data_IF_625291214844
#
_entry.id   IF_625291214844
#
_cell.length_a   1.000
_cell.length_b   1.000
_cell.length_c   1.000
_cell.angle_alpha   90.00
_cell.angle_beta   90.00
_cell.angle_gamma   90.00
#
_symmetry.space_group_name_H-M   'P 1'
#
loop_
_entity.id
_entity.type
_entity.pdbx_description
1 polymer ?
#
# COMPACT_ATOMS: atom_id res chain seq x y z
N UNK A 1 -11.21 -14.82 -25.64
CA UNK A 1 -11.79 -13.76 -24.64
C UNK A 1 -10.96 -14.14 -23.31
N UNK A 2 -10.15 -13.05 -23.16
CA UNK A 2 -9.17 -13.67 -22.29
C UNK A 2 -9.78 -12.84 -20.73
N UNK A 3 -10.14 -13.54 -19.76
CA UNK A 3 -10.89 -12.90 -18.64
C UNK A 3 -9.66 -12.60 -17.45
N UNK A 4 -9.57 -11.06 -17.59
CA UNK A 4 -8.33 -10.61 -17.25
C UNK A 4 -8.98 -10.75 -15.54
N UNK A 5 -7.92 -11.53 -15.17
CA UNK A 5 -8.06 -11.96 -13.42
C UNK A 5 -7.48 -10.54 -12.64
N UNK A 6 -8.41 -9.73 -11.91
CA UNK A 6 -7.98 -8.75 -11.03
C UNK A 6 -7.98 -9.41 -9.74
N UNK A 7 -6.30 -8.66 -9.19
CA UNK A 7 -6.22 -9.04 -8.25
C UNK A 7 -7.43 -8.58 -7.01
N UNK A 8 -7.32 -9.40 -6.20
CA UNK A 8 -8.56 -8.94 -4.95
C UNK A 8 -7.67 -7.95 -4.24
N UNK A 9 -8.24 -6.54 -4.24
CA UNK A 9 -7.94 -5.73 -3.25
C UNK A 9 -8.79 -6.04 -1.71
N UNK A 10 -8.30 -6.15 -0.50
CA UNK A 10 -8.01 -6.19 1.07
C UNK A 10 -8.03 -4.62 1.61
N UNK A 11 -9.28 -4.46 1.93
CA UNK A 11 -8.98 -3.29 3.17
C UNK A 11 -8.51 -3.61 4.03
N UNK A 12 -7.46 -2.27 4.31
CA UNK A 12 -6.09 -2.94 5.71
C UNK A 12 -6.39 -1.55 6.65
N UNK A 13 -6.46 -1.78 7.67
CA UNK A 13 -6.04 -0.73 8.97
C UNK A 13 -5.24 -1.04 9.70
N UNK A 14 -4.82 -0.22 10.30
CA UNK A 14 -3.67 -0.46 11.15
C UNK A 14 -2.50 -0.72 10.86
N UNK A 15 -1.71 -0.81 9.55
CA UNK A 15 -0.94 -0.68 8.99
C UNK A 15 0.07 0.45 8.75
N UNK A 16 1.08 0.58 9.30
CA UNK A 16 1.89 1.96 8.93
C UNK A 16 2.79 1.87 8.32
N UNK A 17 3.42 2.39 7.58
CA UNK A 17 4.59 1.93 6.52
C UNK A 17 5.12 3.29 5.94
N UNK A 18 6.47 3.22 5.16
CA UNK A 18 7.46 4.14 4.40
C UNK A 18 7.45 3.96 3.15
N UNK A 19 7.06 4.97 2.45
CA UNK A 19 7.21 4.81 1.10
C UNK A 19 8.51 6.04 0.99
N UNK A 20 9.69 5.15 0.40
CA UNK A 20 10.88 6.57 0.16
C UNK A 20 10.87 7.02 1.56
N UNK A 21 10.95 8.30 1.25
CA UNK A 21 10.99 8.99 3.21
C UNK A 21 9.59 9.85 4.06
N UNK A 22 8.63 9.32 2.88
CA UNK A 22 7.55 9.77 3.03
C UNK A 22 6.34 8.90 3.90
N UNK A 23 5.77 9.36 4.96
CA UNK A 23 5.43 8.59 5.82
C UNK A 23 3.72 8.11 5.68
N UNK A 24 3.14 6.81 5.59
CA UNK A 24 2.09 6.79 6.00
C UNK A 24 1.56 5.10 5.95
N UNK A 25 0.09 5.02 5.79
CA UNK A 25 -0.19 3.91 6.12
C UNK A 25 -0.79 3.58 5.02
N UNK A 26 -1.53 1.54 4.85
CA UNK A 26 -2.26 1.01 4.18
C UNK A 26 -3.46 1.33 4.18
N UNK A 27 -3.99 1.49 2.74
CA UNK A 27 -5.69 1.71 2.55
C UNK A 27 -6.39 0.69 2.53
N UNK A 28 -5.32 -0.27 1.26
CA UNK A 28 -5.70 -1.76 0.70
C UNK A 28 -4.72 -2.71 0.11
N UNK A 29 -4.64 -3.81 0.10
CA UNK A 29 -3.44 -4.59 -0.41
C UNK A 29 -4.31 -5.57 -1.49
N UNK A 30 -3.40 -6.13 -2.77
CA UNK A 30 -3.81 -7.38 -3.45
C UNK A 30 -2.51 -7.80 -3.70
N UNK A 31 -2.43 -8.80 -3.96
CA UNK A 31 -0.92 -9.68 -4.54
C UNK A 31 0.07 -8.86 -5.33
N UNK A 32 -1.17 -8.07 -5.98
CA UNK A 32 0.34 -6.96 -7.10
C UNK A 32 0.59 -5.55 -6.74
N UNK A 33 -0.23 -5.16 -6.15
CA UNK A 33 0.19 -4.30 -5.34
C UNK A 33 -0.85 -3.50 -4.26
N UNK A 34 -0.86 -1.98 -4.06
CA UNK A 34 -1.24 -1.67 -2.94
C UNK A 34 -1.57 -0.03 -3.08
N UNK A 35 -3.10 0.38 -2.58
CA UNK A 35 -3.45 1.40 -2.46
C UNK A 35 -2.81 2.33 -1.33
N UNK A 36 -2.18 3.38 -0.58
CA UNK A 36 -1.55 3.71 0.06
C UNK A 36 -1.82 5.21 0.26
N UNK A 37 -2.10 5.86 1.55
CA UNK A 37 -2.24 7.01 1.99
C UNK A 37 -0.74 7.58 3.09
N UNK A 38 -0.40 8.50 1.87
CA UNK A 38 0.97 9.00 2.25
C UNK A 38 0.96 10.40 2.64
N UNK A 39 2.03 10.79 3.44
CA UNK A 39 2.18 12.60 4.19
C UNK A 39 2.99 13.71 2.71
N UNK A 40 3.23 12.70 1.15
CA UNK A 40 3.91 13.72 0.48
C UNK A 40 3.38 13.15 -0.90
N UNK A 41 3.28 13.73 -1.88
CA UNK A 41 3.05 13.10 -3.11
C UNK A 41 4.63 12.50 -3.69
N UNK A 42 4.12 11.64 -4.25
CA UNK A 42 5.08 10.66 -5.51
C UNK A 42 5.02 11.08 -6.32
N UNK A 43 6.72 10.78 -7.19
CA UNK A 43 6.26 11.05 -8.68
C UNK A 43 5.86 9.70 -9.60
N UNK A 44 4.94 9.60 -10.29
CA UNK A 44 4.67 8.60 -10.94
C UNK A 44 5.49 8.03 -11.98
N UNK A 45 5.37 6.73 -11.87
CA UNK A 45 6.15 5.80 -13.07
C UNK A 45 8.09 5.62 -12.11
N UNK A 46 8.00 5.92 -11.22
CA UNK A 46 9.15 5.88 -10.44
C UNK A 46 9.02 4.34 -8.87
N UNK A 47 10.12 4.08 -9.59
CA UNK A 47 10.46 2.97 -8.24
C UNK A 47 10.62 3.37 -6.82
N UNK A 48 10.13 3.31 -5.80
CA UNK A 48 10.59 3.42 -4.86
C UNK A 48 10.55 2.11 -3.43
N UNK A 49 11.64 2.17 -2.92
CA UNK A 49 11.68 1.18 -1.83
C UNK A 49 10.21 1.71 -0.80
N UNK A 50 9.83 0.27 -0.01
CA UNK A 50 8.57 0.23 0.83
C UNK A 50 8.61 -0.10 1.85
N UNK A 51 8.67 -0.05 3.25
CA UNK A 51 8.99 -0.58 4.31
C UNK A 51 7.69 -0.64 5.34
N UNK A 52 6.89 -1.69 5.45
CA UNK A 52 5.79 -2.24 5.93
C UNK A 52 5.84 -2.72 7.06
N UNK A 53 5.67 -1.58 8.33
CA UNK A 53 5.52 -1.84 10.00
C UNK A 53 4.66 -2.86 10.68
N UNK A 54 5.03 -3.99 10.53
CA UNK A 54 4.14 -5.07 11.01
C UNK A 54 4.15 -5.18 12.33
N UNK A 55 3.39 -6.36 13.16
CA UNK A 55 3.44 -5.97 14.72
C UNK A 55 5.07 -6.99 14.97
N UNK A 56 5.35 -7.99 14.20
CA UNK A 56 6.30 -8.46 14.59
C UNK A 56 7.75 -8.76 13.91
N UNK A 57 7.83 -7.65 12.95
CA UNK A 57 8.64 -7.14 11.61
C UNK A 57 8.49 -5.96 10.75
N UNK A 58 9.85 -5.72 10.21
CA UNK A 58 9.22 -4.67 9.36
C UNK A 58 9.93 -5.30 8.03
N UNK A 59 8.91 -5.15 6.99
CA UNK A 59 9.29 -6.37 6.01
C UNK A 59 9.48 -5.10 4.57
N UNK A 60 10.45 -5.01 3.87
CA UNK A 60 10.65 -4.10 3.11
C UNK A 60 10.28 -4.00 1.47
N UNK A 61 10.10 -3.93 0.82
CA UNK A 61 9.83 -4.38 -0.42
C UNK A 61 10.29 -3.01 -1.72
N UNK A 62 9.80 -3.55 -2.80
CA UNK A 62 9.64 -2.69 -3.64
C UNK A 62 8.49 -2.10 -4.66
N UNK A 63 8.24 -0.73 -5.03
CA UNK A 63 7.03 -0.29 -5.65
C UNK A 63 7.39 0.55 -6.54
N UNK A 64 6.44 0.41 -7.51
CA UNK A 64 6.04 1.94 -9.09
C UNK A 64 5.02 2.35 -8.66
N UNK A 65 5.00 3.93 -8.47
CA UNK A 65 3.59 4.20 -7.95
C UNK A 65 3.31 4.69 -9.42
N UNK A 66 2.15 4.00 -9.26
CA UNK A 66 1.08 4.67 -10.92
C UNK A 66 0.34 5.66 -10.99
N UNK A 67 0.08 6.31 -9.35
CA UNK A 67 -0.43 7.11 -9.78
C UNK A 67 -0.47 7.83 -8.11
N UNK A 68 -0.66 9.32 -7.73
CA UNK A 68 -0.33 10.11 -6.64
C UNK A 68 -1.53 11.34 -6.92
N UNK A 69 -2.60 11.08 -5.96
CA UNK A 69 -3.22 12.44 -5.96
C UNK A 69 -3.71 12.46 -4.93
N UNK A 70 -3.96 14.05 -4.63
CA UNK A 70 -4.15 14.49 -3.46
C UNK A 70 -5.45 14.51 -2.81
N UNK A 71 -5.53 14.13 -1.61
CA UNK A 71 -6.97 14.05 -1.18
C UNK A 71 -7.04 15.07 -0.07
N UNK A 72 -8.30 15.79 0.09
CA UNK A 72 -8.17 16.52 1.44
C UNK A 72 -9.47 16.11 1.67
N UNK A 73 -9.20 16.32 3.48
CA UNK A 73 -10.31 15.86 3.95
C UNK A 73 -11.01 17.02 4.41
N UNK A 74 -12.84 17.12 4.87
CA UNK A 74 -13.36 17.94 4.82
C UNK A 74 -13.07 17.72 6.54
N UNK A 75 -12.84 16.78 7.36
CA UNK A 75 -12.83 16.68 8.95
C UNK A 75 -11.80 17.61 9.39
N UNK A 76 -10.79 17.80 8.77
CA UNK A 76 -9.10 18.49 9.03
C UNK A 76 -9.71 20.38 8.93
N UNK A 77 -9.71 20.45 10.23
CA UNK A 77 -9.76 22.00 9.75
C UNK A 77 -8.21 22.24 9.78
N UNK A 78 -7.23 21.49 9.35
CA UNK A 78 -6.01 22.19 9.34
C UNK A 78 -5.75 21.88 7.61
N UNK A 79 -4.80 22.52 7.44
CA UNK A 79 -4.27 22.59 6.39
C UNK A 79 -3.83 21.50 5.66
N UNK A 80 -4.20 20.19 6.02
CA UNK A 80 -3.13 19.26 5.50
C UNK A 80 -3.95 18.49 5.10
N UNK A 81 -2.82 18.08 3.62
CA UNK A 81 -3.26 17.19 2.66
C UNK A 81 -2.38 16.10 2.52
N UNK A 82 -2.90 15.49 2.65
CA UNK A 82 -2.42 13.66 2.83
C UNK A 82 -2.69 13.04 0.87
N UNK A 83 -2.16 12.39 0.48
CA UNK A 83 -1.79 11.97 -0.80
C UNK A 83 -2.67 10.21 -0.93
N UNK A 84 -3.12 9.96 -2.04
CA UNK A 84 -3.56 8.58 -2.48
C UNK A 84 -2.42 8.30 -3.24
N UNK A 85 -1.98 7.34 -2.76
CA UNK A 85 -0.67 6.41 -3.90
C UNK A 85 -0.82 5.42 -4.00
N UNK A 86 -1.40 4.90 -5.66
CA UNK A 86 -1.26 3.44 -6.15
C UNK A 86 0.14 2.62 -6.30
N UNK A 87 0.29 1.92 -6.38
CA UNK A 87 1.54 1.34 -5.49
C UNK A 87 1.38 -0.22 -6.73
N UNK A 88 2.28 -0.47 -7.80
CA UNK A 88 2.21 -1.68 -7.91
C UNK A 88 3.44 -2.51 -7.39
N UNK A 89 3.67 -3.98 -7.39
CA UNK A 89 4.78 -4.28 -6.76
C UNK A 89 5.64 -4.44 -7.76
N UNK A 90 6.93 -4.05 -7.60
CA UNK A 90 7.69 -4.99 -8.56
C UNK A 90 9.00 -6.05 -8.21
N UNK A 91 9.37 -6.08 -6.85
CA UNK A 91 10.21 -6.39 -6.09
C UNK A 91 9.82 -6.94 -4.94
N UNK A 92 9.48 -8.21 -4.85
CA UNK A 92 8.70 -8.57 -3.37
C UNK A 92 9.96 -10.29 -3.00
N UNK A 93 10.77 -9.70 -2.07
CA UNK A 93 11.65 -10.25 -1.76
C UNK A 93 10.78 -11.59 -0.89
N UNK A 94 11.05 -12.70 -0.75
CA UNK A 94 10.52 -13.73 0.36
C UNK A 94 9.59 -13.37 1.02
N UNK A 95 10.58 -12.48 1.99
CA UNK A 95 9.73 -12.13 3.25
C UNK A 95 8.71 -11.29 2.99
N UNK A 96 8.30 -10.28 1.99
CA UNK A 96 7.84 -9.55 1.95
C UNK A 96 6.54 -10.60 0.87
N UNK A 97 7.14 -11.24 0.00
CA UNK A 97 5.73 -11.98 -0.43
C UNK A 97 5.09 -13.01 0.76
N UNK A 98 5.50 -13.64 1.49
CA UNK A 98 4.82 -13.85 2.77
C UNK A 98 4.14 -13.17 3.44
N UNK A 99 4.77 -11.78 3.94
CA UNK A 99 3.54 -10.76 4.67
C UNK A 99 2.88 -10.19 3.84
N UNK A 100 2.41 -9.82 2.46
CA UNK A 100 1.64 -9.56 1.68
C UNK A 100 0.86 -10.99 1.50
N UNK A 101 0.94 -11.81 1.38
CA UNK A 101 0.42 -13.01 1.22
C UNK A 101 -0.79 -13.34 2.58
N UNK A 102 -0.26 -12.89 3.55
CA UNK A 102 -0.99 -12.97 4.99
C UNK A 102 -1.56 -11.79 4.86
N UNK A 103 -1.17 -10.99 4.81
CA UNK A 103 -2.27 -9.61 4.46
C UNK A 103 -3.98 -9.88 3.88
N UNK A 104 -2.98 -10.19 2.78
CA UNK A 104 -4.34 -10.83 1.39
C UNK A 104 -5.01 -11.77 2.26
N UNK A 105 -4.97 -12.81 2.64
CA UNK A 105 -5.18 -13.74 3.40
C UNK A 105 -6.04 -13.76 4.60
N UNK A 106 -5.44 -12.64 5.28
CA UNK A 106 -6.28 -12.62 7.05
C UNK A 106 -8.00 -12.04 6.50
N UNK A 107 -8.10 -11.32 5.37
CA UNK A 107 -9.61 -10.95 5.44
C UNK A 107 -10.26 -11.93 4.70
N UNK A 108 -9.75 -13.09 4.59
CA UNK A 108 -10.80 -14.23 4.04
C UNK A 108 -10.96 -14.96 5.10
N UNK A 109 -9.87 -15.27 5.67
CA UNK A 109 -9.83 -15.79 7.60
C UNK A 109 -11.31 -15.57 7.89
N UNK A 110 -11.57 -14.25 8.34
CA UNK A 110 -12.69 -13.47 9.41
C UNK A 110 -13.70 -13.52 8.47
N UNK A 111 -13.83 -13.91 7.36
CA UNK A 111 -15.37 -14.25 6.65
C UNK A 111 -15.72 -15.06 6.89
N UNK A 112 -15.56 -16.13 7.50
CA UNK A 112 -15.96 -17.52 8.06
C UNK A 112 -17.05 -17.46 9.45
#
# INVERSE_FOLDING_TARGET
>A
MGIRERAVRVPIEGVSLRIAAASGHLVNISATGALVRATESLAPNLEYPIYLDLLAERVQLTGRVIRSSAERSEEHLRDREDYLVAVRFTVLPPQARVAVARLCGSAFTQRE
#
